data_IF_451999768435
#
_entry.id   IF_451999768435
#
_cell.length_a   1.000
_cell.length_b   1.000
_cell.length_c   1.000
_cell.angle_alpha   90.00
_cell.angle_beta   90.00
_cell.angle_gamma   90.00
#
_symmetry.space_group_name_H-M   'P 1'
#
loop_
_entity.id
_entity.type
_entity.pdbx_description
1 polymer ?
#
# COMPACT_ATOMS: atom_id res chain seq x y z
N UNK A 1 6.44 -7.14 11.69
CA UNK A 1 5.59 -6.96 12.15
C UNK A 1 4.42 -6.89 11.05
N UNK A 2 3.65 -7.52 11.25
CA UNK A 2 2.92 -7.43 9.99
C UNK A 2 1.54 -7.22 10.42
N UNK A 3 0.75 -6.33 10.58
CA UNK A 3 -0.67 -5.44 10.95
C UNK A 3 -1.39 -5.92 9.86
N UNK A 4 -2.64 -6.81 10.07
CA UNK A 4 -3.66 -6.75 9.32
C UNK A 4 -4.55 -5.57 9.47
N UNK A 5 -4.96 -4.96 8.41
CA UNK A 5 -5.93 -4.06 8.74
C UNK A 5 -7.03 -4.74 8.29
N UNK A 6 -7.75 -4.92 9.86
CA UNK A 6 -9.41 -5.74 9.54
C UNK A 6 -10.31 -4.02 9.62
N UNK A 7 -10.62 -3.36 8.44
CA UNK A 7 -11.25 -2.40 8.07
C UNK A 7 -11.77 -2.73 6.64
N UNK A 8 -13.22 -2.39 6.68
CA UNK A 8 -14.28 -2.77 5.55
C UNK A 8 -14.39 -1.82 4.35
N UNK A 9 -13.90 -0.91 4.53
CA UNK A 9 -14.09 0.47 3.93
C UNK A 9 -12.81 0.35 2.78
N UNK A 10 -11.83 0.03 3.58
CA UNK A 10 -10.02 0.43 2.50
C UNK A 10 -10.00 -1.21 1.79
N UNK A 11 -10.71 -1.87 1.89
CA UNK A 11 -10.59 -3.14 1.63
C UNK A 11 -11.00 -3.41 -0.04
N UNK A 12 -12.07 -2.74 -0.50
CA UNK A 12 -12.13 -2.54 -1.65
C UNK A 12 -11.57 -1.68 -2.65
N UNK A 13 -10.74 -0.57 -2.10
CA UNK A 13 -9.75 0.56 -2.46
C UNK A 13 -8.59 0.02 -2.84
N UNK A 14 -8.04 -1.08 -1.37
CA UNK A 14 -6.65 -1.89 -2.09
C UNK A 14 -6.70 -2.10 -3.40
N UNK A 15 -7.91 -2.78 -4.10
CA UNK A 15 -7.71 -3.92 -5.10
C UNK A 15 -7.54 -2.27 -6.43
N UNK A 16 -7.83 -1.21 -5.97
CA UNK A 16 -7.59 -0.18 -7.28
C UNK A 16 -6.05 0.07 -6.76
N UNK A 17 -5.21 0.10 -6.25
CA UNK A 17 -4.16 1.01 -6.28
C UNK A 17 -3.14 1.14 -7.34
N UNK A 18 -2.67 2.27 -7.49
CA UNK A 18 -2.16 2.23 -8.07
C UNK A 18 -0.25 2.52 -8.97
N UNK A 19 0.05 1.81 -9.72
CA UNK A 19 1.16 0.98 -9.54
C UNK A 19 2.42 2.03 -9.29
N UNK A 20 3.39 1.56 -8.54
CA UNK A 20 4.79 2.90 -8.24
C UNK A 20 5.65 2.36 -9.46
N UNK A 21 6.51 3.45 -9.80
CA UNK A 21 7.33 3.67 -11.02
C UNK A 21 8.79 3.83 -10.14
N UNK A 22 9.53 3.33 -10.55
CA UNK A 22 10.95 3.37 -9.98
C UNK A 22 11.69 2.17 -9.13
N UNK A 23 12.32 2.50 -7.88
CA UNK A 23 12.66 1.13 -7.56
C UNK A 23 11.19 -0.03 -6.64
N UNK A 24 10.60 0.55 -6.99
CA UNK A 24 9.13 0.04 -6.22
C UNK A 24 8.51 -0.53 -7.38
N UNK A 25 8.60 -0.80 -8.43
CA UNK A 25 8.24 -0.69 -10.22
C UNK A 25 7.62 -2.70 -9.84
N UNK A 26 5.95 -2.81 -10.01
CA UNK A 26 5.26 -3.79 -9.68
C UNK A 26 5.07 -3.91 -8.38
N UNK A 27 4.87 -2.87 -7.61
CA UNK A 27 4.02 -2.96 -6.52
C UNK A 27 3.16 -2.03 -6.71
N UNK A 28 2.20 -1.98 -5.27
CA UNK A 28 0.77 -1.18 -5.60
C UNK A 28 1.31 0.11 -4.26
N UNK A 29 0.88 1.48 -4.76
CA UNK A 29 0.76 2.29 -3.91
C UNK A 29 -0.97 2.77 -3.50
N UNK A 30 -0.96 2.82 -2.24
CA UNK A 30 -2.42 3.79 -1.34
C UNK A 30 -1.96 4.74 -0.44
N UNK A 31 -2.90 5.69 -0.55
CA UNK A 31 -2.68 6.86 0.21
C UNK A 31 -3.94 6.72 1.18
N UNK A 32 -3.44 7.30 2.18
CA UNK A 32 -4.03 7.36 3.68
C UNK A 32 -3.80 8.72 3.99
N UNK A 33 -4.41 10.05 3.42
CA UNK A 33 -4.44 11.23 4.00
C UNK A 33 -2.62 11.30 3.37
N UNK A 34 -2.34 11.92 4.04
CA UNK A 34 -0.27 12.06 4.13
C UNK A 34 0.67 10.63 4.07
N UNK A 35 -0.07 9.93 4.52
CA UNK A 35 0.93 8.27 5.06
C UNK A 35 0.81 7.91 3.13
N UNK A 36 1.57 7.11 2.66
CA UNK A 36 1.60 6.06 1.43
C UNK A 36 1.98 4.63 2.21
N UNK A 37 1.30 4.02 2.06
CA UNK A 37 1.38 2.41 1.79
C UNK A 37 1.94 1.63 0.84
N UNK A 38 3.02 0.84 0.81
CA UNK A 38 3.38 0.56 -0.12
C UNK A 38 2.89 -0.97 -0.08
N UNK A 39 2.19 -2.12 -1.31
CA UNK A 39 2.21 -3.14 -0.73
C UNK A 39 2.01 -3.73 -2.30
N UNK A 40 1.53 -5.09 -2.12
CA UNK A 40 1.30 -6.16 -3.09
C UNK A 40 -0.09 -6.50 -2.61
N UNK A 41 -0.67 -7.23 -3.41
CA UNK A 41 -2.13 -8.00 -3.38
C UNK A 41 -1.72 -9.51 -3.77
N UNK A 42 -2.34 -10.65 -3.25
CA UNK A 42 -2.96 -12.08 -4.17
C UNK A 42 -3.92 -11.91 -4.61
N UNK A 43 -4.67 -12.80 -4.94
CA UNK A 43 -5.71 -13.24 -5.22
C UNK A 43 -7.01 -13.25 -4.08
N UNK A 44 -6.43 -13.05 -2.21
CA UNK A 44 -7.60 -12.83 -1.54
C UNK A 44 -6.85 -11.73 -0.27
N UNK A 45 -5.41 -11.31 -0.25
CA UNK A 45 -4.44 -11.01 0.62
C UNK A 45 -3.84 -9.65 0.21
N UNK A 46 -3.47 -8.90 1.27
CA UNK A 46 -3.08 -7.70 0.76
C UNK A 46 -1.39 -7.74 1.60
N UNK A 47 -0.75 -7.92 1.01
CA UNK A 47 0.94 -7.57 2.12
C UNK A 47 1.21 -6.06 2.10
N UNK A 48 1.31 -5.61 3.18
CA UNK A 48 1.75 -4.50 3.21
C UNK A 48 3.23 -4.28 3.50
N UNK A 49 4.00 -3.44 2.55
CA UNK A 49 5.72 -3.64 2.82
C UNK A 49 5.99 -2.98 3.79
N UNK A 50 5.87 -1.16 3.04
CA UNK A 50 6.04 -0.39 3.78
C UNK A 50 4.92 0.96 4.24
N UNK A 51 4.83 1.84 5.25
CA UNK A 51 3.99 2.65 5.23
C UNK A 51 5.37 4.02 6.02
N UNK A 52 4.98 5.48 4.96
CA UNK A 52 5.35 6.31 5.21
C UNK A 52 4.38 7.47 4.92
N UNK A 53 4.98 8.65 6.25
CA UNK A 53 4.41 9.75 5.23
C UNK A 53 5.28 10.28 3.87
N UNK A 54 4.44 10.44 3.12
CA UNK A 54 4.77 10.79 1.71
C UNK A 54 6.03 11.31 1.14
N UNK A 55 6.82 11.97 2.17
CA UNK A 55 7.89 12.85 2.14
C UNK A 55 9.62 11.93 2.49
N UNK A 56 8.56 11.19 2.91
CA UNK A 56 9.88 10.10 3.68
C UNK A 56 9.61 8.57 3.06
N UNK A 57 8.84 7.95 2.38
CA UNK A 57 8.32 7.16 1.72
C UNK A 57 9.63 6.65 0.92
N UNK A 58 9.96 7.40 -0.24
CA UNK A 58 10.89 7.30 -1.32
C UNK A 58 12.56 7.60 -0.54
N UNK A 59 12.98 7.88 0.66
CA UNK A 59 14.26 8.05 1.35
C UNK A 59 14.43 6.55 1.72
#
# INVERSE_FOLDING_TARGET
MLKILRNSRCRKKLFLGQPVKGQFKGLLKYRVGNYLAIYTKTKSEVLILRIGHRKNVYK
#
